data_IF_541565500139
#
_entry.id   IF_541565500139
#
_cell.length_a   1.000
_cell.length_b   1.000
_cell.length_c   1.000
_cell.angle_alpha   90.00
_cell.angle_beta   90.00
_cell.angle_gamma   90.00
#
_symmetry.space_group_name_H-M   'P 1'
#
loop_
_entity.id
_entity.type
_entity.pdbx_description
1 polymer ?
#
# COMPACT_ATOMS: atom_id res chain seq x y z
N UNK A 1 50.82 3.66 -19.32
CA UNK A 1 51.38 3.65 -18.02
C UNK A 1 50.31 3.93 -16.85
N UNK A 2 50.35 3.11 -16.13
CA UNK A 2 49.50 3.11 -14.78
C UNK A 2 47.76 2.88 -15.22
N UNK A 3 47.26 1.35 -15.02
CA UNK A 3 46.11 1.32 -14.59
C UNK A 3 46.09 -0.13 -13.54
N UNK A 4 45.88 0.93 -12.67
CA UNK A 4 45.71 -0.12 -11.40
C UNK A 4 44.74 -0.80 -10.90
N UNK A 5 45.28 -2.37 -11.08
CA UNK A 5 44.18 -3.90 -10.70
C UNK A 5 43.88 -3.63 -9.27
N UNK A 6 42.94 -4.01 -8.77
CA UNK A 6 42.27 -4.15 -7.42
C UNK A 6 40.87 -5.53 -7.89
N UNK A 7 41.68 -6.61 -7.88
CA UNK A 7 41.04 -7.75 -7.66
C UNK A 7 40.47 -8.19 -6.38
N UNK A 8 38.80 -8.56 -6.40
CA UNK A 8 38.42 -9.70 -5.32
C UNK A 8 38.41 -9.22 -3.62
N UNK A 9 37.29 -9.20 -3.62
CA UNK A 9 37.37 -10.08 -2.23
C UNK A 9 35.59 -9.86 -1.94
N UNK A 10 35.29 -11.43 -2.46
CA UNK A 10 34.28 -12.39 -1.97
C UNK A 10 34.02 -12.16 -0.25
N UNK A 11 32.82 -11.36 0.24
CA UNK A 11 32.74 -11.75 2.30
C UNK A 11 30.97 -11.99 2.21
N UNK A 12 31.03 -13.33 1.36
CA UNK A 12 29.67 -14.10 2.43
C UNK A 12 29.69 -13.66 3.89
N UNK A 13 28.57 -12.91 4.48
CA UNK A 13 28.11 -12.33 6.02
C UNK A 13 26.81 -13.06 5.84
N UNK A 14 26.66 -14.20 6.39
CA UNK A 14 25.08 -14.46 7.10
C UNK A 14 25.40 -14.11 8.92
N UNK A 15 24.51 -12.97 8.66
CA UNK A 15 24.60 -12.54 10.50
C UNK A 15 23.29 -11.71 10.05
N UNK A 16 21.85 -12.10 10.67
CA UNK A 16 21.85 -12.81 11.56
C UNK A 16 21.65 -11.89 12.92
N UNK A 17 20.52 -10.57 12.39
CA UNK A 17 20.07 -9.80 13.43
C UNK A 17 18.59 -9.68 13.48
N UNK A 18 18.98 -10.78 14.97
CA UNK A 18 17.98 -10.70 15.63
C UNK A 18 16.77 -9.06 16.04
N UNK A 19 16.26 -9.07 15.62
CA UNK A 19 15.13 -7.59 16.17
C UNK A 19 14.68 -8.05 17.50
N UNK A 20 16.12 -7.69 18.56
CA UNK A 20 15.57 -7.14 19.89
C UNK A 20 14.28 -6.14 19.68
N UNK A 21 13.30 -6.41 19.94
CA UNK A 21 12.14 -5.24 20.57
C UNK A 21 11.69 -6.00 21.84
N UNK A 22 12.75 -5.34 22.79
CA UNK A 22 12.80 -5.51 24.02
C UNK A 22 13.39 -4.41 24.79
N UNK A 23 13.00 -3.26 24.86
CA UNK A 23 11.73 -3.13 25.72
C UNK A 23 11.55 -1.81 26.75
N UNK A 24 10.16 -1.26 25.87
CA UNK A 24 10.31 0.12 27.08
C UNK A 24 9.38 -0.43 28.28
N UNK A 25 9.88 -0.32 29.57
CA UNK A 25 9.06 -0.20 30.44
C UNK A 25 7.61 0.52 30.69
N UNK A 26 6.75 -0.16 31.37
CA UNK A 26 5.42 -0.02 31.90
C UNK A 26 5.00 -1.14 32.29
N UNK A 27 4.53 -1.32 33.70
CA UNK A 27 3.73 -3.01 33.86
C UNK A 27 3.13 -3.63 33.01
N UNK A 28 3.32 -5.33 33.61
CA UNK A 28 2.51 -5.58 32.74
C UNK A 28 1.12 -5.72 33.31
N UNK A 29 0.70 -4.67 32.33
CA UNK A 29 -1.36 -5.05 32.43
C UNK A 29 -1.55 -6.56 31.52
N UNK A 30 -2.12 -7.04 32.36
CA UNK A 30 -2.64 -8.47 32.03
C UNK A 30 -3.86 -8.48 30.81
N UNK A 31 -3.47 -8.06 30.10
CA UNK A 31 -4.91 -7.82 29.02
C UNK A 31 -5.40 -9.14 27.99
N UNK A 32 -4.82 -10.28 28.30
CA UNK A 32 -5.08 -11.57 27.81
C UNK A 32 -6.00 -12.86 28.47
N UNK A 33 -7.31 -13.09 28.00
CA UNK A 33 -8.24 -14.02 28.81
C UNK A 33 -6.70 -15.25 27.95
N UNK A 34 -7.45 -16.45 29.12
CA UNK A 34 -6.92 -17.61 28.46
C UNK A 34 -7.72 -18.78 27.57
N UNK A 35 -7.92 -18.87 26.74
CA UNK A 35 -8.77 -19.42 25.86
C UNK A 35 -9.52 -20.38 27.28
N UNK A 36 -8.49 -21.31 27.65
CA UNK A 36 -9.09 -22.48 28.80
C UNK A 36 -9.98 -22.00 29.68
N UNK A 37 -9.93 -21.00 29.76
CA UNK A 37 -10.73 -20.05 31.14
C UNK A 37 -12.76 -20.25 30.74
N UNK A 38 -12.75 -19.46 29.13
CA UNK A 38 -14.17 -19.73 28.50
C UNK A 38 -14.83 -20.79 28.16
N UNK A 39 -14.07 -22.07 28.62
CA UNK A 39 -14.66 -23.38 28.50
C UNK A 39 -16.14 -23.55 30.03
N UNK A 40 -15.98 -22.78 30.40
CA UNK A 40 -16.62 -23.02 31.88
C UNK A 40 -17.65 -21.81 31.88
N UNK A 41 -17.47 -20.56 31.40
CA UNK A 41 -18.48 -19.82 31.14
C UNK A 41 -19.92 -20.31 30.61
N UNK A 42 -20.89 -20.13 31.15
CA UNK A 42 -22.36 -20.57 31.04
C UNK A 42 -22.83 -20.11 29.24
N UNK A 43 -23.12 -20.59 28.24
CA UNK A 43 -23.58 -20.50 27.09
C UNK A 43 -24.67 -18.64 26.83
N UNK A 44 -24.84 -18.60 27.70
CA UNK A 44 -25.76 -17.22 28.27
C UNK A 44 -25.42 -15.82 27.92
N UNK A 45 -24.04 -16.33 28.84
CA UNK A 45 -22.50 -15.38 28.47
C UNK A 45 -21.99 -14.90 27.58
N UNK A 46 -21.88 -16.05 26.53
CA UNK A 46 -21.04 -16.00 25.28
C UNK A 46 -21.47 -15.01 23.94
N UNK A 47 -22.45 -14.01 24.41
CA UNK A 47 -23.18 -13.74 23.39
C UNK A 47 -22.07 -12.53 22.70
N UNK A 48 -21.62 -11.94 23.38
CA UNK A 48 -20.84 -10.56 23.27
C UNK A 48 -19.42 -11.29 22.62
N UNK A 49 -19.14 -12.49 23.23
CA UNK A 49 -17.60 -13.21 22.46
C UNK A 49 -18.15 -13.45 20.95
N UNK A 50 -18.77 -14.39 21.09
CA UNK A 50 -19.32 -15.23 20.04
C UNK A 50 -19.52 -13.55 18.82
N UNK A 51 -19.74 -12.56 18.98
CA UNK A 51 -20.37 -11.45 18.09
C UNK A 51 -18.45 -10.94 18.20
N UNK A 52 -18.09 -10.37 19.09
CA UNK A 52 -16.45 -10.04 19.13
C UNK A 52 -15.41 -11.32 18.03
N UNK A 53 -15.36 -12.41 18.33
CA UNK A 53 -14.86 -13.25 17.28
C UNK A 53 -15.18 -13.29 15.84
N UNK A 54 -16.63 -12.83 15.75
CA UNK A 54 -16.71 -13.27 14.76
C UNK A 54 -16.21 -11.54 13.80
N UNK A 55 -16.63 -10.25 14.53
CA UNK A 55 -15.49 -9.00 14.20
C UNK A 55 -14.38 -9.66 13.59
N UNK A 56 -13.64 -10.04 14.67
CA UNK A 56 -12.34 -10.45 14.52
C UNK A 56 -12.22 -11.53 13.05
N UNK A 57 -12.56 -12.38 12.91
CA UNK A 57 -12.53 -13.33 11.47
C UNK A 57 -12.78 -12.15 10.48
N UNK A 58 -13.61 -11.85 10.48
CA UNK A 58 -13.80 -10.16 9.34
C UNK A 58 -12.96 -9.37 9.21
N UNK A 59 -12.29 -8.64 10.54
CA UNK A 59 -11.11 -8.04 10.10
C UNK A 59 -9.42 -8.62 9.71
N UNK A 60 -9.46 -9.97 10.13
CA UNK A 60 -8.48 -10.68 9.73
C UNK A 60 -8.31 -11.04 8.19
N UNK A 61 -10.16 -11.28 7.64
CA UNK A 61 -10.22 -11.42 6.41
C UNK A 61 -9.91 -10.50 5.56
N UNK A 62 -10.58 -9.73 5.77
CA UNK A 62 -10.29 -7.80 5.36
C UNK A 62 -8.42 -8.08 5.16
N UNK A 63 -7.66 -8.05 5.71
CA UNK A 63 -5.99 -7.96 5.77
C UNK A 63 -5.70 -8.79 4.43
N UNK A 64 -6.00 -9.86 4.25
CA UNK A 64 -6.12 -11.09 3.16
C UNK A 64 -6.35 -10.43 1.85
N UNK A 65 -8.03 -9.73 1.91
CA UNK A 65 -8.42 -9.39 0.66
C UNK A 65 -7.55 -8.02 0.09
N UNK A 66 -6.90 -7.17 1.29
CA UNK A 66 -6.48 -6.12 1.22
C UNK A 66 -4.89 -6.43 0.68
N UNK A 67 -4.15 -7.79 0.64
CA UNK A 67 -3.36 -7.93 0.04
C UNK A 67 -3.05 -8.69 -1.08
N UNK A 68 -4.19 -9.03 -1.38
CA UNK A 68 -4.56 -9.46 -3.08
C UNK A 68 -4.93 -7.63 -3.87
N UNK A 69 -5.22 -6.84 -3.12
CA UNK A 69 -5.46 -5.46 -3.42
C UNK A 69 -4.33 -5.24 -4.21
N UNK A 70 -3.35 -4.90 -3.50
CA UNK A 70 -1.92 -4.61 -3.51
C UNK A 70 -0.96 -5.18 -5.01
N UNK A 71 -1.35 -6.93 -4.67
CA UNK A 71 -0.99 -7.51 -5.65
C UNK A 71 -1.06 -6.93 -7.18
N UNK A 72 -2.86 -6.35 -6.96
CA UNK A 72 -3.31 -6.06 -8.20
C UNK A 72 -2.70 -4.78 -8.49
N UNK A 73 -2.96 -4.37 -7.77
CA UNK A 73 -1.63 -2.52 -7.91
C UNK A 73 -0.74 -3.07 -8.38
N UNK A 74 0.28 -3.53 -8.01
CA UNK A 74 1.35 -3.55 -8.47
C UNK A 74 1.51 -4.35 -9.82
N UNK A 75 0.75 -5.96 -9.95
CA UNK A 75 0.67 -6.13 -11.63
C UNK A 75 0.63 -4.73 -12.70
N UNK A 76 -0.81 -4.18 -12.04
CA UNK A 76 -1.13 -2.93 -12.72
C UNK A 76 0.35 -2.41 -13.23
N UNK A 77 0.85 -1.45 -12.11
CA UNK A 77 1.65 -1.20 -12.38
C UNK A 77 3.21 -1.33 -13.05
N UNK A 78 3.28 -2.40 -13.52
CA UNK A 78 4.49 -2.87 -14.12
C UNK A 78 3.93 -3.41 -15.27
N UNK A 79 2.80 -3.29 -15.86
CA UNK A 79 2.36 -2.89 -17.47
C UNK A 79 2.80 -1.65 -17.51
N UNK A 80 2.12 -0.47 -17.08
CA UNK A 80 2.26 0.76 -17.24
C UNK A 80 3.69 0.70 -17.27
N UNK A 81 4.59 0.66 -16.46
CA UNK A 81 5.90 0.66 -17.08
C UNK A 81 6.50 0.16 -17.54
N UNK A 82 6.02 -1.08 -18.74
CA UNK A 82 6.44 -1.66 -20.06
C UNK A 82 6.31 -1.01 -20.89
N UNK A 83 4.62 -0.55 -20.84
CA UNK A 83 4.06 0.78 -21.55
C UNK A 83 4.87 2.24 -21.52
N UNK A 84 5.37 2.68 -20.58
CA UNK A 84 6.28 3.65 -20.41
C UNK A 84 7.90 3.45 -21.11
N UNK A 85 8.02 2.14 -21.51
CA UNK A 85 9.24 1.94 -21.93
C UNK A 85 8.93 1.82 -23.36
N UNK A 86 8.09 1.34 -24.11
CA UNK A 86 7.45 1.45 -25.42
C UNK A 86 7.37 2.77 -25.67
N UNK A 87 6.89 3.20 -24.64
CA UNK A 87 6.84 4.99 -25.08
C UNK A 87 7.90 5.40 -25.83
N UNK A 88 8.85 5.33 -24.64
CA UNK A 88 9.93 5.87 -24.89
C UNK A 88 10.59 5.45 -26.24
N UNK A 89 10.74 4.21 -26.70
CA UNK A 89 11.19 3.44 -27.66
C UNK A 89 10.94 4.11 -28.76
N UNK A 90 9.40 4.39 -29.04
CA UNK A 90 8.99 5.22 -29.56
C UNK A 90 9.78 6.45 -30.04
N UNK A 91 9.62 7.81 -29.04
CA UNK A 91 10.14 8.76 -29.42
C UNK A 91 11.68 8.58 -29.65
N UNK A 92 12.38 7.42 -29.56
CA UNK A 92 13.78 7.66 -29.90
C UNK A 92 13.75 7.26 -31.36
N UNK A 93 12.61 6.43 -31.76
CA UNK A 93 12.80 6.11 -33.08
C UNK A 93 12.09 7.54 -33.95
N UNK A 94 11.26 8.03 -33.41
CA UNK A 94 11.22 9.57 -33.85
C UNK A 94 11.90 10.41 -34.23
N UNK A 95 12.98 10.42 -33.22
CA UNK A 95 13.99 11.10 -33.12
C UNK A 95 15.26 11.30 -34.30
N UNK A 96 15.37 9.36 -34.15
CA UNK A 96 15.74 8.86 -35.48
C UNK A 96 15.24 9.39 -37.23
N UNK A 97 14.49 9.23 -37.09
CA UNK A 97 13.52 9.56 -38.09
C UNK A 97 13.83 11.27 -38.21
N UNK A 98 13.78 11.92 -37.49
CA UNK A 98 14.34 13.42 -37.91
C UNK A 98 15.31 14.01 -38.25
N UNK A 99 16.12 12.83 -37.59
CA UNK A 99 17.65 13.02 -38.15
C UNK A 99 17.96 12.56 -39.32
N UNK A 100 17.31 11.63 -40.09
CA UNK A 100 16.84 10.90 -41.39
C UNK A 100 16.17 11.62 -42.47
N UNK A 101 15.36 12.38 -42.15
CA UNK A 101 14.74 13.77 -42.36
C UNK A 101 15.93 14.90 -42.91
N UNK A 102 16.22 15.09 -42.09
CA UNK A 102 17.06 16.68 -41.75
C UNK A 102 18.45 16.27 -43.18
N UNK A 103 18.67 14.85 -42.62
CA UNK A 103 19.74 14.60 -43.83
C UNK A 103 19.61 14.71 -45.38
N UNK A 104 18.43 14.24 -45.70
CA UNK A 104 17.69 14.42 -47.50
C UNK A 104 17.36 15.51 -47.43
N UNK A 105 17.63 16.73 -46.44
CA UNK A 105 17.32 18.23 -46.56
C UNK A 105 15.65 18.68 -47.30
N UNK A 106 14.94 17.67 -47.24
CA UNK A 106 13.61 18.10 -47.90
C UNK A 106 12.47 18.28 -46.55
N UNK A 107 12.22 20.22 -46.50
CA UNK A 107 11.43 20.52 -45.98
C UNK A 107 10.32 19.84 -45.29
N UNK A 108 9.53 19.48 -46.09
CA UNK A 108 8.03 18.60 -45.56
C UNK A 108 8.28 17.62 -44.71
N UNK A 109 9.35 16.98 -45.26
CA UNK A 109 9.61 15.42 -44.56
C UNK A 109 10.57 15.86 -43.06
N UNK A 110 10.79 17.13 -43.02
CA UNK A 110 11.61 17.26 -41.61
C UNK A 110 10.32 18.01 -40.45
N UNK A 111 9.17 18.69 -41.21
CA UNK A 111 8.16 19.39 -40.58
C UNK A 111 7.53 18.16 -39.86
N UNK A 112 7.23 16.96 -40.93
CA UNK A 112 6.06 16.13 -40.72
C UNK A 112 7.03 14.87 -39.16
N UNK A 113 8.56 15.00 -40.00
CA UNK A 113 8.95 13.93 -38.78
C UNK A 113 8.81 14.88 -37.44
N UNK A 114 9.58 15.95 -37.11
CA UNK A 114 9.62 16.69 -35.95
C UNK A 114 7.73 16.78 -35.21
N UNK A 115 6.82 16.72 -36.34
CA UNK A 115 5.45 16.97 -35.49
C UNK A 115 5.25 15.52 -35.13
N UNK A 116 5.50 14.33 -35.87
CA UNK A 116 5.80 13.09 -35.35
C UNK A 116 6.19 12.83 -33.94
N UNK A 117 7.44 13.57 -33.75
CA UNK A 117 8.30 13.45 -32.54
C UNK A 117 7.52 14.26 -31.25
N UNK A 118 7.09 15.58 -31.91
CA UNK A 118 6.78 15.98 -30.86
C UNK A 118 5.47 15.19 -29.98
N UNK A 119 4.23 14.45 -30.84
CA UNK A 119 3.83 13.46 -30.45
C UNK A 119 3.73 12.53 -29.42
N UNK A 120 5.23 11.52 -30.23
CA UNK A 120 5.61 10.81 -29.51
C UNK A 120 6.23 11.17 -28.01
N UNK A 121 6.45 13.02 -27.86
CA UNK A 121 7.26 13.22 -26.52
C UNK A 121 6.02 13.14 -25.81
N UNK A 122 4.88 13.89 -26.01
CA UNK A 122 3.81 13.74 -25.03
C UNK A 122 3.35 12.71 -24.48
N UNK A 123 3.25 11.71 -25.85
CA UNK A 123 2.61 10.17 -25.26
C UNK A 123 3.84 9.34 -24.48
N UNK A 124 4.68 9.74 -24.39
CA UNK A 124 6.04 9.13 -23.58
C UNK A 124 5.66 9.88 -22.37
N UNK A 125 5.54 11.68 -21.96
CA UNK A 125 5.26 12.37 -20.91
C UNK A 125 3.98 11.70 -20.30
N UNK A 126 3.07 11.75 -20.84
CA UNK A 126 1.78 10.61 -20.43
C UNK A 126 1.80 9.48 -19.45
N UNK A 127 2.46 8.51 -20.38
CA UNK A 127 2.88 7.20 -19.63
C UNK A 127 3.64 7.09 -18.61
N UNK A 128 4.92 8.23 -18.72
CA UNK A 128 5.61 8.48 -17.47
C UNK A 128 4.68 8.70 -16.00
N UNK A 129 3.83 9.57 -16.28
CA UNK A 129 2.80 10.13 -15.74
C UNK A 129 1.83 9.04 -15.31
N UNK A 130 1.16 8.32 -16.09
CA UNK A 130 0.50 7.30 -15.56
C UNK A 130 1.16 6.08 -14.62
N UNK A 131 2.50 6.27 -14.72
CA UNK A 131 3.64 5.18 -13.97
C UNK A 131 3.53 6.17 -12.68
N UNK A 132 3.90 6.96 -12.60
CA UNK A 132 3.85 7.60 -11.15
C UNK A 132 2.66 7.54 -10.49
N UNK A 133 1.34 7.77 -11.07
CA UNK A 133 -0.63 7.38 -10.60
C UNK A 133 -0.12 6.03 -9.81
N UNK A 134 0.34 5.35 -11.10
CA UNK A 134 0.05 3.84 -10.54
C UNK A 134 0.91 3.43 -9.02
N UNK A 135 1.92 4.52 -9.18
CA UNK A 135 3.13 3.72 -7.63
C UNK A 135 1.84 4.98 -6.81
N UNK A 136 1.37 5.62 -6.52
CA UNK A 136 0.22 6.27 -5.70
C UNK A 136 -0.46 5.06 -5.18
N UNK A 137 -1.19 4.47 -6.48
CA UNK A 137 -2.29 3.40 -5.92
C UNK A 137 -1.48 2.51 -5.27
N UNK A 138 -0.29 2.07 -5.60
CA UNK A 138 0.25 0.58 -4.66
C UNK A 138 0.54 1.10 -3.44
N UNK A 139 1.18 2.73 -3.07
CA UNK A 139 1.03 2.74 -1.40
C UNK A 139 0.37 3.29 -1.17
N UNK A 140 -0.98 3.59 -1.94
CA UNK A 140 -2.63 3.96 -1.19
C UNK A 140 -3.07 2.77 -1.00
N UNK A 141 -2.63 1.58 -1.63
CA UNK A 141 -3.27 0.21 -1.05
C UNK A 141 -2.26 -0.72 -0.36
N UNK A 142 -1.07 -0.29 -0.09
CA UNK A 142 -0.32 -0.75 1.35
C UNK A 142 -1.09 0.19 3.05
N UNK A 143 -1.03 1.53 2.31
CA UNK A 143 -1.80 2.31 3.68
C UNK A 143 -3.26 1.77 3.85
N UNK A 144 -4.16 1.12 2.91
CA UNK A 144 -5.24 0.55 2.99
C UNK A 144 -5.16 -1.17 4.02
N UNK A 145 -3.94 -1.28 3.35
CA UNK A 145 -3.78 -2.65 4.03
C UNK A 145 -3.44 -2.11 5.72
N UNK A 146 -2.41 -1.51 5.55
CA UNK A 146 -2.58 -1.03 7.62
C UNK A 146 -3.41 -0.57 8.15
N UNK A 147 -4.50 0.13 7.30
CA UNK A 147 -5.77 0.41 8.19
C UNK A 147 -6.40 -0.75 8.87
N UNK A 148 -6.67 -1.68 7.61
CA UNK A 148 -7.22 -3.40 7.90
C UNK A 148 -6.82 -3.57 9.31
N UNK A 149 -4.93 -3.68 9.58
CA UNK A 149 -4.50 -4.57 10.20
C UNK A 149 -4.49 -3.59 11.73
N UNK A 150 -4.87 -2.20 11.70
CA UNK A 150 -5.61 -1.23 12.52
C UNK A 150 -6.77 -1.51 13.22
N UNK A 151 -7.83 -2.13 12.06
CA UNK A 151 -9.39 -2.71 12.53
C UNK A 151 -9.00 -4.03 12.96
N UNK A 152 -7.98 -5.08 12.72
CA UNK A 152 -7.83 -6.06 13.88
C UNK A 152 -7.14 -5.87 14.96
N UNK A 153 -6.42 -4.84 15.25
CA UNK A 153 -6.09 -4.21 16.59
C UNK A 153 -7.07 -4.22 17.17
N UNK A 154 -8.15 -3.27 16.73
CA UNK A 154 -9.58 -3.18 17.70
C UNK A 154 -9.90 -4.18 17.71
N UNK A 155 -10.43 -4.91 16.97
CA UNK A 155 -11.33 -6.14 17.30
C UNK A 155 -10.60 -7.22 18.22
N UNK A 156 -9.75 -7.40 17.67
CA UNK A 156 -8.46 -8.40 19.18
C UNK A 156 -8.92 -7.96 21.18
N UNK A 157 -9.05 -6.47 20.67
CA UNK A 157 -9.06 -5.61 22.42
C UNK A 157 -9.84 -5.70 22.42
N UNK A 158 -11.14 -5.56 21.38
CA UNK A 158 -12.71 -5.98 22.05
C UNK A 158 -13.19 -7.13 22.21
N UNK A 159 -12.63 -8.36 21.71
CA UNK A 159 -12.49 -10.00 21.91
C UNK A 159 -12.52 -10.04 23.28
N UNK A 160 -10.65 -9.01 23.72
CA UNK A 160 -10.54 -9.54 25.10
C UNK A 160 -11.04 -9.19 26.14
N UNK A 161 -11.79 -7.82 25.58
CA UNK A 161 -12.42 -7.20 26.38
C UNK A 161 -13.93 -8.02 26.74
N UNK A 162 -14.44 -8.85 26.13
CA UNK A 162 -15.68 -9.11 25.83
C UNK A 162 -15.27 -10.39 26.24
N UNK A 163 -14.66 -11.60 26.59
CA UNK A 163 -13.86 -12.06 26.94
C UNK A 163 -13.65 -12.03 28.66
N UNK A 164 -13.50 -10.84 29.07
CA UNK A 164 -12.87 -10.61 30.67
C UNK A 164 -14.47 -10.83 31.14
N UNK A 165 -15.57 -9.88 30.31
CA UNK A 165 -16.44 -9.42 31.25
C UNK A 165 -17.40 -10.73 30.69
N UNK A 166 -17.50 -11.89 30.43
CA UNK A 166 -18.21 -13.16 30.35
C UNK A 166 -17.40 -13.52 31.68
N UNK A 167 -16.23 -13.82 31.81
CA UNK A 167 -15.43 -14.31 33.28
C UNK A 167 -16.21 -13.46 34.42
N UNK A 168 -16.37 -12.40 34.34
CA UNK A 168 -16.58 -11.51 35.58
C UNK A 168 -18.06 -11.82 35.65
N UNK A 169 -19.40 -11.89 34.55
CA UNK A 169 -20.03 -12.12 34.98
C UNK A 169 -20.48 -13.71 35.49
N UNK A 170 -19.95 -14.71 35.27
CA UNK A 170 -19.82 -15.80 35.36
C UNK A 170 -19.55 -15.81 36.46
N UNK A 171 -19.03 -14.99 37.50
CA UNK A 171 -18.07 -15.22 39.01
C UNK A 171 -17.21 -16.12 39.10
N UNK A 172 -16.28 -15.69 37.83
CA UNK A 172 -14.86 -16.82 37.68
C UNK A 172 -14.28 -15.95 38.96
N UNK A 173 -13.51 -16.01 39.79
CA UNK A 173 -12.33 -16.09 40.42
C UNK A 173 -10.91 -15.85 39.92
N UNK A 174 -10.61 -15.83 38.85
CA UNK A 174 -9.41 -15.62 38.01
C UNK A 174 -9.90 -14.30 36.97
N UNK A 175 -11.38 -14.00 37.31
CA UNK A 175 -11.58 -12.57 36.29
C UNK A 175 -11.05 -11.64 37.45
N UNK A 176 -11.37 -11.80 38.36
CA UNK A 176 -10.89 -10.65 39.70
C UNK A 176 -9.05 -10.55 39.66
N UNK A 177 -8.36 -11.26 39.24
CA UNK A 177 -6.72 -10.99 39.12
C UNK A 177 -6.48 -10.23 37.39
N UNK A 178 -7.86 -9.80 37.21
CA UNK A 178 -7.72 -8.89 36.05
C UNK A 178 -8.22 -7.58 35.74
N UNK A 179 -7.79 -6.38 35.53
CA UNK A 179 -8.03 -5.07 35.70
C UNK A 179 -9.01 -5.23 34.49
N UNK A 180 -10.20 -4.34 34.82
CA UNK A 180 -10.85 -3.98 33.83
C UNK A 180 -10.60 -2.56 33.28
N UNK A 181 -9.72 -1.71 33.76
CA UNK A 181 -9.44 -0.72 33.47
C UNK A 181 -8.17 -0.93 32.40
N UNK A 182 -7.27 -1.81 32.62
CA UNK A 182 -6.55 -2.39 31.85
C UNK A 182 -6.73 -2.89 30.14
N UNK A 183 -7.83 -3.40 29.94
CA UNK A 183 -8.96 -3.76 28.88
C UNK A 183 -9.48 -2.86 27.96
N UNK A 184 -10.00 -1.74 28.87
CA UNK A 184 -10.77 -0.53 28.65
C UNK A 184 -9.25 0.34 27.77
N UNK A 185 -7.96 0.51 28.67
CA UNK A 185 -6.87 0.77 27.69
C UNK A 185 -6.27 0.41 26.56
N UNK A 186 -6.86 -0.66 26.78
CA UNK A 186 -6.47 -1.44 25.20
C UNK A 186 -7.16 -1.01 24.17
N UNK A 187 -8.16 -0.94 24.45
CA UNK A 187 -9.38 -0.64 23.30
C UNK A 187 -9.10 0.77 23.08
N UNK A 188 -8.96 1.50 24.01
CA UNK A 188 -9.09 3.14 23.46
C UNK A 188 -7.39 3.15 22.78
N UNK A 189 -6.42 2.70 23.11
CA UNK A 189 -5.18 2.58 22.45
C UNK A 189 -5.17 1.94 21.25
N UNK A 190 -5.89 1.42 20.52
CA UNK A 190 -6.03 0.56 19.58
C UNK A 190 -6.90 1.33 18.90
N UNK A 191 -8.17 1.99 19.13
CA UNK A 191 -8.95 3.18 18.48
C UNK A 191 -7.94 4.11 18.08
N UNK A 192 -7.39 5.15 18.86
CA UNK A 192 -6.21 6.30 18.73
C UNK A 192 -5.37 5.48 17.85
N UNK A 193 -4.93 4.44 17.73
CA UNK A 193 -3.57 4.00 16.39
C UNK A 193 -4.58 3.78 14.98
N UNK A 194 -5.99 3.39 15.17
CA UNK A 194 -6.63 3.35 14.22
C UNK A 194 -7.27 4.78 13.57
N UNK A 195 -7.60 5.77 14.32
CA UNK A 195 -8.04 7.29 13.93
C UNK A 195 -6.34 7.68 13.19
N UNK A 196 -5.32 7.70 14.23
CA UNK A 196 -4.50 8.01 13.36
C UNK A 196 -3.91 7.31 12.12
N UNK A 197 -4.56 6.05 11.55
CA UNK A 197 -4.38 5.59 10.29
C UNK A 197 -5.16 5.93 9.41
N UNK A 198 -6.17 6.21 9.51
CA UNK A 198 -7.47 6.69 8.68
C UNK A 198 -6.75 8.22 8.64
N UNK A 199 -6.21 9.37 9.32
CA UNK A 199 -5.79 10.29 8.88
C UNK A 199 -4.68 10.24 7.66
N UNK A 200 -3.91 9.38 7.81
CA UNK A 200 -2.54 8.80 6.75
C UNK A 200 -3.30 8.70 6.10
N UNK A 201 -4.72 7.58 5.79
CA UNK A 201 -5.01 7.10 4.19
C UNK A 201 -5.68 8.36 3.98
N UNK A 202 -6.24 9.32 4.34
CA UNK A 202 -7.00 10.52 3.56
C UNK A 202 -5.74 11.30 2.53
N UNK A 203 -4.45 11.33 3.46
CA UNK A 203 -2.93 12.28 2.70
C UNK A 203 -2.71 11.18 1.43
N UNK A 204 -2.86 9.86 1.34
CA UNK A 204 -2.46 8.70 0.18
C UNK A 204 -3.49 9.31 -0.47
N UNK A 205 -5.04 9.37 -0.62
CA UNK A 205 -5.57 9.08 -1.66
C UNK A 205 -5.70 10.44 -2.32
N UNK A 206 -5.74 11.87 -1.39
CA UNK A 206 -5.62 12.83 -1.88
C UNK A 206 -4.13 12.86 -3.11
N UNK A 207 -3.29 12.73 -2.66
CA UNK A 207 -2.10 12.13 -3.44
C UNK A 207 -2.26 11.79 -4.56
N UNK A 208 -2.98 9.93 -4.36
CA UNK A 208 -3.83 9.61 -5.86
C UNK A 208 -4.34 10.22 -6.32
N UNK A 209 -5.63 10.80 -6.33
CA UNK A 209 -5.88 12.06 -6.47
C UNK A 209 -5.39 12.74 -7.24
N UNK A 210 -4.42 13.52 -7.09
CA UNK A 210 -3.56 14.82 -7.75
C UNK A 210 -2.98 13.62 -8.92
N UNK A 211 -2.22 13.06 -8.41
CA UNK A 211 -1.43 12.08 -9.60
C UNK A 211 -2.43 11.53 -10.52
N UNK A 212 -3.68 11.15 -10.42
CA UNK A 212 -4.17 10.87 -11.29
C UNK A 212 -4.88 12.05 -12.07
N UNK A 213 -5.30 13.13 -11.72
CA UNK A 213 -5.67 14.23 -12.37
C UNK A 213 -4.33 14.72 -13.90
N UNK A 214 -3.22 14.64 -13.24
CA UNK A 214 -2.14 14.97 -13.64
C UNK A 214 -1.85 13.84 -14.92
N UNK A 215 -2.12 12.82 -14.57
CA UNK A 215 -2.10 11.54 -16.24
C UNK A 215 -3.40 12.01 -17.03
N UNK A 216 -4.42 12.37 -16.39
CA UNK A 216 -5.43 12.52 -17.56
C UNK A 216 -5.67 13.73 -18.40
N UNK A 217 -4.99 14.90 -17.89
CA UNK A 217 -4.22 15.89 -18.23
C UNK A 217 -3.55 15.87 -19.41
N UNK A 218 -2.23 15.38 -18.77
CA UNK A 218 -1.08 14.97 -19.94
C UNK A 218 -1.49 13.58 -21.07
N UNK A 219 -2.10 12.87 -20.58
CA UNK A 219 -2.68 11.67 -21.74
C UNK A 219 -3.92 12.62 -22.85
N UNK A 220 -4.99 13.44 -22.37
CA UNK A 220 -5.64 14.00 -23.23
C UNK A 220 -4.77 15.41 -23.88
N UNK A 221 -4.16 16.00 -24.08
CA UNK A 221 -3.25 16.67 -24.40
C UNK A 221 -2.17 15.55 -25.40
N UNK A 222 -1.77 14.83 -25.14
CA UNK A 222 -1.03 13.54 -26.12
C UNK A 222 -1.77 12.90 -26.90
N UNK A 223 -3.09 12.90 -26.51
CA UNK A 223 -4.30 12.43 -27.79
C UNK A 223 -4.59 13.90 -28.86
N UNK A 224 -4.86 14.91 -28.13
CA UNK A 224 -5.34 16.05 -28.90
C UNK A 224 -4.28 16.27 -30.21
N UNK A 225 -2.53 15.60 -29.83
CA UNK A 225 -1.87 15.92 -31.30
C UNK A 225 -2.01 14.80 -32.11
N UNK A 226 -2.99 13.73 -32.22
CA UNK A 226 -3.21 12.85 -33.09
C UNK A 226 -4.37 12.91 -33.95
N UNK A 227 -5.09 13.82 -33.75
CA UNK A 227 -6.60 14.23 -34.13
C UNK A 227 -6.63 15.19 -35.48
N UNK A 228 -5.94 16.34 -35.43
CA UNK A 228 -6.11 17.02 -35.85
C UNK A 228 -5.66 17.47 -37.61
N UNK A 229 -5.89 15.85 -37.86
CA UNK A 229 -5.35 15.90 -39.25
C UNK A 229 -5.86 15.18 -40.13
N UNK A 230 -7.28 15.05 -40.37
CA UNK A 230 -8.41 14.14 -41.10
C UNK A 230 -9.69 14.77 -41.03
N UNK A 231 -9.61 15.72 -41.67
CA UNK A 231 -10.47 16.09 -42.97
C UNK A 231 -10.57 17.00 -44.06
#
# INVERSE_FOLDING_TARGET
MIRKNWRASLLVAASGALVALSGCSAGHSNTRVKSEWMARVPESELGDVREAQTQRLQANDAIVRADVEIRDAERALEVVRREEGAARMRKEAEQASVKAAEAKGQRGHIEEAQASLKAAQGMQEAAKAQVAWREHVVEMKKGQKELREREAEVANAELSLAEYRALKNSDDVRAEQLSEADFNKAVSEARSRLASTQKKMEKSQKQEREARAQWESLRDRAQGYGGSGRD
#
